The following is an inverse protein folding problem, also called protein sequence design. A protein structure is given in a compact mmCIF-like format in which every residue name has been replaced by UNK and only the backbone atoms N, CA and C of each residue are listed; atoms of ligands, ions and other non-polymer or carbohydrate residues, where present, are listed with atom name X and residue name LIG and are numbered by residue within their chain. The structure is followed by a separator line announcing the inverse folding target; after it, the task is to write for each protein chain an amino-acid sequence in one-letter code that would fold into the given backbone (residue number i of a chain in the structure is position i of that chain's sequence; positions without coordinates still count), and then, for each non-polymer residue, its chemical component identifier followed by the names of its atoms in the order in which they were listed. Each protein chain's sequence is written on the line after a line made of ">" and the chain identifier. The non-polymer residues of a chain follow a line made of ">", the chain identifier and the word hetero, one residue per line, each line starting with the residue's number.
data_IF_935093253202
#
_entry.id   IF_935093253202
#
_cell.length_a   1.000
_cell.length_b   1.000
_cell.length_c   1.000
_cell.angle_alpha   90.00
_cell.angle_beta   90.00
_cell.angle_gamma   90.00
#
_symmetry.space_group_name_H-M   'P 1'
#
loop_
_entity.id
_entity.type
_entity.pdbx_description
1 polymer ?
#
# COMPACT_ATOMS: atom_id res chain seq x y z
N UNK A 1 83.58 11.19 -25.61
CA UNK A 1 82.41 10.69 -24.75
C UNK A 1 81.92 12.07 -24.18
N UNK A 2 80.88 12.61 -24.72
CA UNK A 2 80.29 13.61 -24.61
C UNK A 2 79.05 13.17 -23.35
N UNK A 3 79.24 14.32 -22.14
CA UNK A 3 77.73 13.58 -20.97
C UNK A 3 76.74 14.18 -21.70
N UNK A 4 75.33 13.41 -21.49
CA UNK A 4 74.33 14.45 -22.05
C UNK A 4 73.78 15.17 -20.65
N UNK A 5 73.28 16.52 -20.23
CA UNK A 5 72.63 17.26 -18.93
C UNK A 5 71.44 16.27 -18.72
N UNK A 6 71.12 16.43 -17.45
CA UNK A 6 69.88 15.72 -17.41
C UNK A 6 68.81 16.97 -17.10
N UNK A 7 67.57 15.81 -17.05
CA UNK A 7 66.16 16.12 -17.26
C UNK A 7 66.03 17.14 -16.50
N UNK A 8 65.61 18.31 -16.75
CA UNK A 8 65.64 19.41 -15.77
C UNK A 8 63.18 18.98 -15.54
N UNK A 9 63.31 18.82 -14.89
CA UNK A 9 61.96 18.68 -14.30
C UNK A 9 61.24 20.11 -13.67
N UNK A 10 60.51 20.61 -14.28
CA UNK A 10 59.81 22.19 -14.04
C UNK A 10 58.41 21.60 -13.19
N UNK A 11 58.56 22.36 -12.31
CA UNK A 11 57.14 22.12 -11.59
C UNK A 11 56.45 22.80 -12.05
N UNK A 12 55.14 22.13 -12.68
CA UNK A 12 53.80 22.80 -13.15
C UNK A 12 53.42 23.37 -12.22
N UNK A 13 53.11 25.04 -12.29
CA UNK A 13 52.65 25.49 -11.30
C UNK A 13 51.20 25.33 -11.14
N UNK A 14 50.40 24.85 -10.45
CA UNK A 14 49.35 24.33 -10.47
C UNK A 14 48.41 25.37 -9.88
N UNK A 15 47.74 26.37 -11.19
CA UNK A 15 46.93 27.49 -11.04
C UNK A 15 45.65 27.09 -10.12
N UNK A 16 45.88 27.74 -8.96
CA UNK A 16 44.99 27.45 -7.61
C UNK A 16 43.70 28.50 -7.86
N UNK A 17 42.45 28.05 -8.34
CA UNK A 17 41.48 28.81 -8.49
C UNK A 17 41.53 29.90 -6.87
N UNK A 18 40.94 30.94 -7.54
CA UNK A 18 40.86 31.62 -6.19
C UNK A 18 39.88 30.97 -5.46
N UNK A 19 39.86 30.74 -4.03
CA UNK A 19 38.91 30.27 -3.17
C UNK A 19 37.55 30.93 -3.17
N UNK A 20 37.71 31.66 -3.78
CA UNK A 20 36.07 32.65 -4.03
C UNK A 20 34.75 31.90 -5.26
N UNK A 21 36.12 31.80 -5.95
CA UNK A 21 35.31 30.69 -7.24
C UNK A 21 34.85 29.71 -6.87
N UNK A 22 35.60 28.89 -6.35
CA UNK A 22 35.09 27.53 -5.58
C UNK A 22 34.02 27.50 -4.74
N UNK A 23 33.95 29.34 -4.55
CA UNK A 23 32.49 28.58 -3.06
C UNK A 23 31.49 28.89 -4.00
N UNK A 24 31.39 29.96 -5.21
CA UNK A 24 30.41 30.56 -5.94
C UNK A 24 29.98 28.95 -6.84
N UNK A 25 31.45 28.12 -7.63
CA UNK A 25 30.85 27.01 -7.94
C UNK A 25 29.83 26.25 -7.58
N UNK A 26 30.23 25.76 -6.15
CA UNK A 26 30.11 24.83 -5.57
C UNK A 26 28.98 25.28 -4.58
N UNK A 27 28.38 26.79 -4.55
CA UNK A 27 26.73 27.06 -3.62
C UNK A 27 26.44 27.65 -5.39
N UNK A 28 26.97 27.90 -6.26
CA UNK A 28 25.83 27.80 -7.58
C UNK A 28 25.29 26.49 -8.28
N UNK A 29 25.94 25.11 -8.20
CA UNK A 29 25.54 24.29 -8.68
C UNK A 29 24.89 23.71 -7.45
N UNK A 30 25.20 23.85 -6.00
CA UNK A 30 24.10 23.13 -4.88
C UNK A 30 22.88 24.16 -5.09
N UNK A 31 22.76 25.70 -5.30
CA UNK A 31 21.94 26.00 -5.22
C UNK A 31 20.69 25.75 -6.39
N UNK A 32 21.42 25.03 -7.94
CA UNK A 32 21.07 24.98 -8.89
C UNK A 32 19.82 23.69 -9.12
N UNK A 33 20.95 22.81 -8.59
CA UNK A 33 20.73 21.37 -8.13
C UNK A 33 19.56 20.96 -6.92
N UNK A 34 19.37 21.96 -6.06
CA UNK A 34 18.87 21.77 -4.67
C UNK A 34 17.29 22.72 -4.56
N UNK A 35 16.81 23.49 -5.15
CA UNK A 35 16.11 24.76 -5.43
C UNK A 35 15.27 23.96 -6.56
N UNK A 36 16.11 23.72 -8.42
CA UNK A 36 15.68 24.06 -9.69
C UNK A 36 14.94 22.33 -9.82
N UNK A 37 15.64 21.40 -8.92
CA UNK A 37 15.80 19.88 -9.20
C UNK A 37 14.35 19.89 -8.41
N UNK A 38 14.41 19.72 -6.75
CA UNK A 38 13.88 19.43 -5.75
C UNK A 38 11.61 20.20 -5.89
N UNK A 39 12.00 21.89 -6.35
CA UNK A 39 10.87 22.22 -6.47
C UNK A 39 9.92 21.26 -7.76
N UNK A 40 10.46 20.75 -8.31
CA UNK A 40 9.86 20.11 -9.73
C UNK A 40 9.32 19.16 -9.70
N UNK A 41 10.53 18.07 -8.62
CA UNK A 41 9.61 17.08 -8.34
C UNK A 41 9.17 16.67 -6.96
N UNK A 42 8.50 17.45 -6.13
CA UNK A 42 7.24 17.27 -5.14
C UNK A 42 6.35 16.78 -5.67
N UNK A 43 5.88 17.07 -7.02
CA UNK A 43 4.03 16.97 -7.20
C UNK A 43 4.28 15.85 -7.92
N UNK A 44 5.66 15.20 -8.29
CA UNK A 44 5.48 14.07 -8.68
C UNK A 44 5.74 12.87 -7.68
N UNK A 45 6.51 13.19 -6.37
CA UNK A 45 6.46 12.17 -5.59
C UNK A 45 5.11 12.12 -4.54
N UNK A 46 4.29 13.20 -4.92
CA UNK A 46 2.90 13.49 -4.20
C UNK A 46 2.36 12.68 -5.22
N UNK A 47 1.79 12.53 -6.14
CA UNK A 47 1.25 11.57 -7.28
C UNK A 47 1.57 10.06 -6.96
N UNK A 48 3.15 9.91 -6.91
CA UNK A 48 3.55 8.81 -7.14
C UNK A 48 3.46 8.01 -5.49
N UNK A 49 3.03 8.90 -4.27
CA UNK A 49 2.79 8.27 -2.90
C UNK A 49 1.64 8.05 -3.16
N UNK A 50 0.83 8.50 -3.55
CA UNK A 50 -1.17 8.55 -3.62
C UNK A 50 -1.64 6.93 -4.35
N UNK A 51 -0.55 7.10 -5.35
CA UNK A 51 -0.73 5.61 -6.12
C UNK A 51 0.13 4.51 -5.50
N UNK A 52 1.41 4.49 -5.15
CA UNK A 52 1.73 3.81 -4.15
C UNK A 52 0.52 3.28 -2.39
N UNK A 53 0.18 4.15 -2.16
CA UNK A 53 -0.98 4.38 -1.66
C UNK A 53 -2.25 3.41 -1.98
N UNK A 54 -2.61 3.70 -2.88
CA UNK A 54 -3.72 2.48 -3.48
C UNK A 54 -3.52 1.24 -4.02
N UNK A 55 -2.25 1.08 -4.52
CA UNK A 55 -1.48 -0.32 -4.65
C UNK A 55 -1.66 -0.94 -3.26
N UNK A 56 -1.08 -0.31 -2.55
CA UNK A 56 -0.77 -0.90 -1.04
C UNK A 56 -2.30 -1.46 -0.24
N UNK A 57 -3.40 -0.65 -0.41
CA UNK A 57 -4.74 -1.07 0.24
C UNK A 57 -5.26 -1.87 -0.88
N UNK A 58 -5.32 -1.98 -2.08
CA UNK A 58 -5.36 -3.10 -2.92
C UNK A 58 -4.92 -4.47 -2.75
N UNK A 59 -3.68 -4.68 -2.80
CA UNK A 59 -3.17 -5.55 -2.27
C UNK A 59 -3.29 -6.24 -0.55
N UNK A 60 -3.39 -4.88 0.55
CA UNK A 60 -3.67 -5.67 1.51
C UNK A 60 -4.76 -6.19 1.20
N UNK A 61 -6.02 -5.66 1.13
CA UNK A 61 -7.64 -6.15 0.80
C UNK A 61 -7.08 -7.72 0.03
N UNK A 62 -6.46 -7.78 -1.23
CA UNK A 62 -6.10 -8.85 -1.81
C UNK A 62 -5.81 -9.95 -1.06
N UNK A 63 -5.03 -9.44 -0.03
CA UNK A 63 -4.22 -10.43 0.52
C UNK A 63 -4.72 -10.92 2.20
N UNK A 64 -5.83 -10.29 2.62
CA UNK A 64 -6.94 -10.36 3.81
C UNK A 64 -7.83 -11.41 3.00
N UNK A 65 -8.88 -11.18 2.01
CA UNK A 65 -9.52 -11.62 0.95
C UNK A 65 -8.92 -13.27 1.05
N UNK A 66 -7.66 -14.01 0.54
CA UNK A 66 -7.27 -14.89 0.32
C UNK A 66 -7.04 -15.46 1.85
N UNK A 67 -6.13 -14.73 2.62
CA UNK A 67 -6.10 -15.33 3.91
C UNK A 67 -7.84 -15.75 4.74
N UNK A 68 -8.80 -15.01 4.00
CA UNK A 68 -10.21 -15.66 4.96
C UNK A 68 -10.40 -17.07 3.95
N UNK A 69 -10.18 -16.58 2.42
CA UNK A 69 -10.54 -17.46 1.76
C UNK A 69 -9.75 -19.36 1.95
N UNK A 70 -8.38 -18.98 2.65
CA UNK A 70 -8.03 -20.28 3.09
C UNK A 70 -8.23 -21.14 4.17
N UNK A 71 -8.88 -19.54 5.01
CA UNK A 71 -9.53 -20.43 6.03
C UNK A 71 -10.69 -20.79 6.35
N UNK A 72 -11.53 -20.67 5.18
CA UNK A 72 -12.81 -21.11 4.95
C UNK A 72 -12.69 -22.33 4.01
N UNK A 73 -11.69 -22.47 3.43
CA UNK A 73 -11.39 -23.86 2.96
C UNK A 73 -10.93 -24.86 4.03
N UNK A 74 -10.08 -24.85 5.24
CA UNK A 74 -9.91 -25.15 6.51
C UNK A 74 -11.18 -25.87 7.41
N UNK A 75 -11.96 -25.16 7.31
CA UNK A 75 -13.38 -24.61 8.45
C UNK A 75 -14.27 -25.29 7.54
N UNK A 76 -14.63 -25.70 6.40
CA UNK A 76 -15.43 -26.62 5.63
C UNK A 76 -16.68 -24.99 5.28
N UNK A 77 -15.91 -24.26 4.57
CA UNK A 77 -16.40 -22.94 4.23
C UNK A 77 -17.37 -22.38 4.89
N UNK A 78 -17.24 -22.28 6.38
CA UNK A 78 -18.04 -21.73 7.72
C UNK A 78 -17.24 -20.29 7.84
N UNK A 79 -17.89 -19.48 7.93
CA UNK A 79 -17.09 -18.20 8.62
C UNK A 79 -17.05 -18.06 9.79
N UNK A 80 -16.16 -17.66 10.89
CA UNK A 80 -15.87 -17.63 11.89
C UNK A 80 -17.32 -17.24 12.81
N UNK A 81 -17.42 -16.88 14.12
CA UNK A 81 -18.33 -15.98 14.93
C UNK A 81 -17.35 -15.07 14.96
N UNK A 82 -17.47 -13.69 14.25
CA UNK A 82 -16.89 -12.78 14.51
C UNK A 82 -17.45 -11.56 15.51
N UNK A 83 -17.17 -11.56 16.35
CA UNK A 83 -17.87 -10.64 16.92
C UNK A 83 -17.08 -9.17 17.50
N UNK A 84 -15.54 -8.86 16.55
CA UNK A 84 -14.81 -8.20 16.48
C UNK A 84 -14.08 -8.30 15.60
N UNK A 85 -13.11 -7.22 14.94
CA UNK A 85 -12.18 -7.17 13.91
C UNK A 85 -10.79 -7.82 14.43
N UNK A 86 -10.93 -7.24 15.92
CA UNK A 86 -9.32 -8.09 16.32
C UNK A 86 -9.31 -9.78 16.05
N UNK A 87 -10.66 -10.40 16.69
CA UNK A 87 -11.07 -11.64 16.81
C UNK A 87 -10.67 -12.05 15.02
N UNK A 88 -11.50 -11.35 14.24
CA UNK A 88 -11.07 -11.80 12.55
C UNK A 88 -9.23 -12.01 12.49
N UNK A 89 -8.77 -11.15 12.63
CA UNK A 89 -7.45 -10.87 12.26
C UNK A 89 -6.40 -11.84 13.38
N UNK A 90 -6.68 -12.25 14.40
CA UNK A 90 -5.96 -13.23 15.10
C UNK A 90 -6.56 -14.74 14.87
N UNK A 91 -7.47 -15.30 13.94
CA UNK A 91 -8.31 -16.32 13.11
C UNK A 91 -7.32 -16.40 12.20
N UNK A 92 -7.64 -15.21 11.19
CA UNK A 92 -6.65 -15.41 9.70
C UNK A 92 -5.29 -15.30 10.00
N UNK A 93 -4.76 -14.88 11.17
CA UNK A 93 -3.11 -14.55 11.19
C UNK A 93 -2.25 -15.64 10.91
N UNK A 94 -2.91 -17.06 11.00
CA UNK A 94 -1.59 -17.93 10.41
C UNK A 94 -1.97 -18.39 8.92
N UNK A 95 -3.14 -17.85 8.18
CA UNK A 95 -2.78 -17.49 6.72
C UNK A 95 -2.21 -16.64 6.25
N UNK A 96 -1.72 -15.70 6.92
CA UNK A 96 -0.48 -14.71 6.06
C UNK A 96 1.04 -15.18 6.07
N UNK A 97 1.78 -14.80 5.18
CA UNK A 97 2.88 -15.13 5.18
C UNK A 97 3.49 -13.89 5.70
N UNK A 98 3.55 -12.82 6.03
CA UNK A 98 3.73 -11.60 6.74
C UNK A 98 3.65 -11.06 7.48
N UNK A 99 4.69 -10.41 8.24
CA UNK A 99 4.58 -9.73 9.47
C UNK A 99 3.46 -7.96 9.26
N UNK A 100 3.52 -7.57 8.21
CA UNK A 100 3.45 -6.42 7.82
C UNK A 100 1.65 -5.67 7.84
N UNK A 101 1.00 -6.55 7.71
CA UNK A 101 -0.62 -6.70 7.02
C UNK A 101 -0.98 -6.52 9.13
N UNK A 102 -0.79 -6.71 9.62
CA UNK A 102 -1.45 -6.66 11.23
C UNK A 102 -1.63 -5.57 11.79
N UNK A 103 -0.85 -4.49 11.52
CA UNK A 103 -1.42 -3.35 11.69
C UNK A 103 -2.96 -2.45 10.73
N UNK A 104 -3.30 -3.17 10.14
CA UNK A 104 -4.86 -2.43 9.43
C UNK A 104 -5.86 -3.71 10.50
N UNK A 105 -5.20 -4.02 11.10
CA UNK A 105 -6.38 -4.83 12.17
C UNK A 105 -7.22 -4.87 12.79
N UNK A 106 -7.10 -3.41 13.74
CA UNK A 106 -7.66 -2.93 14.98
C UNK A 106 -8.92 -1.94 14.23
N UNK A 107 -9.06 -1.44 12.78
CA UNK A 107 -9.78 -0.38 12.43
C UNK A 107 -10.80 -1.23 10.80
N UNK A 108 -10.07 -2.08 10.38
CA UNK A 108 -11.10 -2.95 9.94
C UNK A 108 -12.37 -2.91 9.82
N UNK A 109 -13.24 -2.91 8.97
CA UNK A 109 -14.72 -2.47 9.58
C UNK A 109 -15.09 -3.94 8.55
N UNK A 110 -15.86 -5.10 9.57
CA UNK A 110 -16.15 -6.49 9.14
C UNK A 110 -17.42 -6.30 9.37
N UNK A 111 -18.20 -7.07 8.43
CA UNK A 111 -19.70 -7.74 7.99
C UNK A 111 -19.78 -8.84 9.19
N UNK A 112 -20.76 -8.43 10.41
CA UNK A 112 -21.19 -9.84 11.46
C UNK A 112 -22.25 -10.25 11.03
N UNK A 113 -23.12 -9.81 9.81
CA UNK A 113 -24.10 -10.57 9.50
C UNK A 113 -23.71 -11.92 8.68
N UNK A 114 -22.42 -11.93 8.02
CA UNK A 114 -21.90 -13.17 7.28
C UNK A 114 -21.12 -13.74 8.54
N UNK A 115 -20.85 -13.95 9.63
CA UNK A 115 -20.73 -14.22 10.76
C UNK A 115 -21.18 -15.12 11.01
N UNK A 116 -20.66 -17.19 10.99
CA UNK A 116 -20.90 -18.21 11.34
C UNK A 116 -22.28 -18.75 9.99
N UNK A 117 -22.21 -17.67 9.02
CA UNK A 117 -22.76 -18.04 7.38
C UNK A 117 -22.08 -19.49 6.69
N UNK A 118 -22.45 -19.95 6.19
CA UNK A 118 -22.17 -21.04 5.12
C UNK A 118 -21.95 -20.33 3.98
N UNK A 119 -20.71 -20.33 3.10
CA UNK A 119 -20.81 -19.71 1.77
C UNK A 119 -21.74 -20.35 0.55
N UNK A 120 -22.28 -22.01 1.11
CA UNK A 120 -23.41 -22.21 0.44
C UNK A 120 -24.88 -21.88 1.00
N UNK A 121 -25.27 -20.85 2.28
CA UNK A 121 -25.91 -20.60 2.33
C UNK A 121 -26.77 -19.02 1.69
N UNK A 122 -25.44 -18.63 1.14
CA UNK A 122 -25.43 -17.15 0.56
C UNK A 122 -26.15 -17.15 -0.96
N UNK A 123 -26.98 -16.65 -1.40
CA UNK A 123 -27.47 -16.63 -2.72
C UNK A 123 -26.82 -15.46 -3.69
N UNK A 124 -25.98 -14.86 -3.04
CA UNK A 124 -25.21 -14.08 -3.86
C UNK A 124 -23.97 -13.56 -3.18
N UNK A 125 -22.92 -14.43 -3.24
CA UNK A 125 -21.67 -13.94 -2.65
C UNK A 125 -21.27 -13.04 -3.10
N UNK A 126 -20.53 -12.87 -4.30
CA UNK A 126 -20.68 -11.56 -5.09
C UNK A 126 -21.13 -10.00 -5.17
N UNK A 127 -22.24 -10.27 -4.51
CA UNK A 127 -22.96 -9.10 -3.97
C UNK A 127 -22.91 -8.89 -2.38
N UNK A 128 -22.34 -9.46 -1.78
CA UNK A 128 -22.26 -10.04 -0.51
C UNK A 128 -20.95 -9.25 0.27
N UNK A 129 -20.63 -7.82 0.36
CA UNK A 129 -19.60 -7.73 1.39
C UNK A 129 -19.03 -8.23 2.15
N UNK A 130 -18.00 -8.19 3.11
CA UNK A 130 -17.11 -9.51 3.91
C UNK A 130 -16.47 -8.11 4.72
N UNK A 131 -15.84 -7.15 4.23
CA UNK A 131 -14.67 -6.23 4.73
C UNK A 131 -14.40 -5.14 4.01
N UNK A 132 -14.35 -3.76 4.81
CA UNK A 132 -14.23 -2.38 4.17
C UNK A 132 -12.88 -2.42 4.41
N UNK A 133 -11.68 -1.99 3.51
CA UNK A 133 -10.61 -1.14 4.08
C UNK A 133 -10.60 0.03 4.86
N UNK A 134 -10.01 0.61 5.87
CA UNK A 134 -10.04 1.54 6.70
C UNK A 134 -9.17 2.47 5.92
N UNK A 135 -7.96 2.32 4.70
CA UNK A 135 -7.73 3.29 4.07
C UNK A 135 -8.47 4.12 3.25
N UNK A 136 -9.02 5.16 3.22
CA UNK A 136 -9.55 5.80 2.07
C UNK A 136 -8.32 6.18 0.96
N UNK A 137 -8.71 5.64 -0.38
CA UNK A 137 -8.79 6.47 -1.65
C UNK A 137 -9.38 7.69 -2.25
N UNK A 138 -8.50 7.99 -3.36
CA UNK A 138 -8.68 9.28 -3.82
C UNK A 138 -10.12 9.19 -4.58
N UNK A 139 -11.11 10.49 -3.92
CA UNK A 139 -12.10 10.66 -4.49
C UNK A 139 -12.82 9.90 -3.57
N UNK A 140 -12.90 10.07 -1.98
CA UNK A 140 -14.07 9.04 -1.06
C UNK A 140 -14.20 7.95 -1.13
N UNK A 141 -13.36 7.30 -1.95
CA UNK A 141 -13.43 5.45 -2.31
C UNK A 141 -12.76 4.68 -1.50
N UNK A 142 -12.96 3.40 -0.89
CA UNK A 142 -12.30 2.59 -0.16
C UNK A 142 -12.67 1.33 -0.72
N UNK A 143 -11.50 0.45 -0.71
CA UNK A 143 -11.96 -1.00 -1.18
C UNK A 143 -12.64 -1.97 -0.44
N UNK A 144 -13.82 -2.63 -0.78
CA UNK A 144 -14.41 -3.50 -0.27
C UNK A 144 -14.76 -4.59 -1.07
N UNK A 145 -13.93 -5.60 0.09
CA UNK A 145 -13.81 -7.25 0.01
C UNK A 145 -15.67 -8.08 -0.07
N UNK A 146 -15.43 -8.79 -1.14
CA UNK A 146 -17.02 -9.67 -1.07
C UNK A 146 -16.61 -10.77 -0.79
N UNK A 147 -17.71 -11.71 -0.39
CA UNK A 147 -17.65 -12.57 0.37
C UNK A 147 -17.16 -14.22 -0.79
N UNK A 148 -16.92 -14.17 -2.50
CA UNK A 148 -16.16 -14.58 -2.98
C UNK A 148 -14.34 -14.40 -3.04
N UNK A 149 -14.29 -13.44 -2.57
CA UNK A 149 -12.90 -12.98 -2.23
C UNK A 149 -12.48 -12.07 -3.65
N UNK A 150 -13.28 -11.65 -4.76
CA UNK A 150 -12.81 -10.00 -5.35
C UNK A 150 -13.18 -8.94 -4.10
N UNK A 151 -12.11 -7.90 -4.53
CA UNK A 151 -12.18 -6.46 -4.13
C UNK A 151 -12.28 -5.59 -5.16
N UNK A 152 -13.03 -4.57 -4.84
CA UNK A 152 -13.85 -3.57 -5.66
C UNK A 152 -13.70 -1.92 -4.91
N UNK A 153 -13.30 -1.05 -5.79
CA UNK A 153 -12.87 0.67 -4.98
C UNK A 153 -14.43 1.24 -5.23
N UNK A 154 -14.83 1.14 -4.12
CA UNK A 154 -16.46 1.75 -3.97
C UNK A 154 -16.39 3.09 -3.38
N UNK A 155 -17.13 4.36 -4.20
CA UNK A 155 -17.29 5.36 -3.30
C UNK A 155 -18.03 5.11 -1.93
N UNK A 156 -17.95 6.49 -0.84
CA UNK A 156 -18.54 6.14 0.22
C UNK A 156 -20.53 6.15 0.18
N UNK A 157 -20.86 6.52 -0.59
CA UNK A 157 -22.21 6.50 -1.28
C UNK A 157 -22.68 5.11 -1.38
N UNK A 158 -21.89 4.39 -2.55
CA UNK A 158 -22.24 2.69 -2.64
C UNK A 158 -21.69 2.37 -1.63
N UNK A 159 -21.08 1.90 -0.47
CA UNK A 159 -20.59 1.54 0.49
C UNK A 159 -21.99 1.79 1.61
N UNK A 160 -22.74 2.40 1.67
CA UNK A 160 -23.84 2.66 2.39
C UNK A 160 -24.70 1.91 1.56
N UNK A 161 -24.75 1.58 0.31
CA UNK A 161 -25.79 0.92 0.14
C UNK A 161 -25.41 -0.63 -0.03
N UNK A 162 -24.67 -0.82 -0.24
CA UNK A 162 -23.84 -2.54 0.08
C UNK A 162 -23.94 -2.77 1.44
N UNK A 163 -23.75 -2.28 2.38
CA UNK A 163 -23.59 -2.45 3.99
C UNK A 163 -25.51 -2.84 3.96
N UNK A 164 -26.65 -1.87 3.74
CA UNK A 164 -27.67 -2.50 3.71
C UNK A 164 -28.39 -3.36 2.33
N UNK A 165 -27.54 -4.00 1.93
CA UNK A 165 -27.96 -5.05 0.98
C UNK A 165 -28.78 -6.36 2.09
N UNK A 166 -30.30 -6.88 1.25
CA UNK A 166 -30.13 -8.01 2.13
C UNK A 166 -29.05 -9.18 1.97
N UNK A 167 -28.73 -9.87 2.49
CA UNK A 167 -27.90 -11.32 2.85
C UNK A 167 -28.76 -12.01 2.26
N UNK A 168 -29.47 -12.14 1.07
CA UNK A 168 -30.13 -13.30 0.49
C UNK A 168 -29.63 -14.66 1.02
N UNK A 169 -30.53 -15.47 2.07
CA UNK A 169 -30.16 -16.33 3.02
C UNK A 169 -31.65 -17.18 2.53
N UNK A 170 -31.14 -18.30 1.89
CA UNK A 170 -31.95 -19.04 1.43
C UNK A 170 -32.56 -19.42 2.80
N UNK A 171 -34.06 -19.46 2.98
CA UNK A 171 -34.78 -19.90 4.26
C UNK A 171 -34.93 -21.02 4.18
N UNK A 172 -34.64 -21.84 5.39
CA UNK A 172 -34.37 -23.16 5.52
C UNK A 172 -35.87 -23.87 4.90
#
# INVERSE_FOLDING_TARGET
>A
MSELPPPQNSPQARKQLPIGVWFVIVFGTLALCGCGIGALLIPVFSKARHEVDTMRSESDAKLIAQAVSLYLSDSNDRMPPFSTSTEVTEKIKGYFSGDKLFNLSSELEWNNNVSSVTLQKLQDPANTWLFISPIPLAGDRRDVAFMDFHVSALPLQEINRVKNMPFGLDKP
#
